data_IF_953820480032
#
_entry.id   IF_953820480032
#
_cell.length_a   1.000
_cell.length_b   1.000
_cell.length_c   1.000
_cell.angle_alpha   90.00
_cell.angle_beta   90.00
_cell.angle_gamma   90.00
#
_symmetry.space_group_name_H-M   'P 1'
#
loop_
_entity.id
_entity.type
_entity.pdbx_description
1 polymer ?
#
# COMPACT_ATOMS: atom_id res chain seq x y z
N UNK A 1 -1.18 -46.27 -66.53
CA UNK A 1 -0.71 -44.87 -66.65
C UNK A 1 -1.82 -43.97 -64.79
N UNK A 2 -0.41 -43.17 -63.75
CA UNK A 2 -0.97 -43.42 -62.55
C UNK A 2 -1.19 -41.78 -62.61
N UNK A 3 -2.09 -41.27 -61.91
CA UNK A 3 -2.25 -40.34 -61.64
C UNK A 3 -1.69 -39.81 -60.48
N UNK A 4 -0.21 -38.54 -60.02
CA UNK A 4 0.13 -38.24 -59.37
C UNK A 4 -0.68 -37.19 -58.74
N UNK A 5 -1.44 -36.68 -57.29
CA UNK A 5 -1.80 -36.01 -56.66
C UNK A 5 -0.40 -35.38 -55.78
N UNK A 6 -0.19 -34.09 -55.98
CA UNK A 6 0.43 -33.37 -55.23
C UNK A 6 -0.69 -32.67 -54.32
N UNK A 7 -0.26 -32.99 -53.15
CA UNK A 7 -1.37 -32.10 -51.80
C UNK A 7 -0.41 -31.00 -51.74
N UNK A 8 -0.92 -30.04 -51.79
CA UNK A 8 -0.14 -28.46 -51.33
C UNK A 8 -0.46 -28.42 -49.93
N UNK A 9 0.52 -28.24 -48.67
CA UNK A 9 0.31 -27.63 -47.65
C UNK A 9 0.30 -26.53 -47.43
N UNK A 10 -0.49 -26.07 -47.25
CA UNK A 10 -0.60 -24.19 -47.11
C UNK A 10 -0.29 -24.42 -45.36
N UNK A 11 0.84 -23.19 -45.29
CA UNK A 11 1.36 -22.90 -44.13
C UNK A 11 0.88 -22.03 -43.32
N UNK A 12 -0.14 -21.91 -42.21
CA UNK A 12 -0.72 -20.82 -42.12
C UNK A 12 0.05 -20.03 -41.07
N UNK A 13 0.61 -19.18 -40.96
CA UNK A 13 1.17 -18.35 -40.12
C UNK A 13 0.45 -17.57 -39.11
N UNK A 14 -0.01 -17.90 -38.10
CA UNK A 14 -0.33 -17.22 -37.03
C UNK A 14 0.43 -16.26 -36.58
N UNK A 15 0.07 -14.78 -36.88
CA UNK A 15 0.26 -13.71 -36.35
C UNK A 15 0.18 -13.35 -34.89
N UNK A 16 0.99 -13.59 -34.13
CA UNK A 16 0.92 -13.36 -32.40
C UNK A 16 0.92 -11.53 -32.59
N UNK A 17 -0.61 -11.28 -32.43
CA UNK A 17 -0.40 -9.23 -32.13
C UNK A 17 0.05 -9.46 -30.48
N UNK A 18 1.39 -9.12 -30.16
CA UNK A 18 1.54 -8.36 -29.04
C UNK A 18 0.93 -7.24 -28.82
N UNK A 19 -0.34 -7.00 -27.77
CA UNK A 19 -1.25 -5.89 -26.76
C UNK A 19 0.05 -4.98 -26.37
N UNK A 20 0.17 -3.46 -26.86
CA UNK A 20 0.97 -3.01 -25.91
C UNK A 20 0.89 -3.41 -24.54
N UNK A 21 1.08 -3.63 -23.29
CA UNK A 21 1.10 -3.37 -21.73
C UNK A 21 0.25 -1.73 -21.75
N UNK A 22 -0.37 -1.11 -21.06
CA UNK A 22 -0.92 0.21 -20.91
C UNK A 22 -0.67 -0.39 -19.85
N UNK A 23 0.94 0.26 -19.10
CA UNK A 23 0.96 0.92 -17.65
C UNK A 23 -0.13 1.48 -16.71
N UNK A 24 -1.11 0.51 -16.35
CA UNK A 24 -1.96 1.19 -15.68
C UNK A 24 -1.63 2.61 -14.56
N UNK A 25 -1.89 3.98 -15.02
CA UNK A 25 -1.27 4.66 -14.43
C UNK A 25 -2.34 4.45 -12.79
N UNK A 26 -1.71 4.67 -11.29
CA UNK A 26 -1.78 4.40 -10.26
C UNK A 26 -3.28 5.02 -10.39
N UNK A 27 -4.30 4.66 -9.60
CA UNK A 27 -5.65 5.52 -9.55
C UNK A 27 -5.55 6.23 -8.00
N UNK A 28 -5.35 7.52 -8.04
CA UNK A 28 -5.01 8.24 -6.30
C UNK A 28 -6.15 8.87 -6.07
N UNK A 29 -6.70 8.56 -5.07
CA UNK A 29 -5.04 8.78 -3.90
C UNK A 29 -5.06 6.60 -3.57
N UNK A 30 -4.11 6.84 -3.04
CA UNK A 30 -3.85 5.56 -2.76
C UNK A 30 -2.68 5.02 -1.13
N UNK A 31 -2.63 4.16 -0.67
CA UNK A 31 -2.23 3.49 0.31
C UNK A 31 -0.80 3.28 0.17
N UNK A 32 0.28 3.84 0.83
CA UNK A 32 1.77 2.94 0.62
C UNK A 32 2.31 2.97 1.95
N UNK A 33 3.62 2.51 2.30
CA UNK A 33 4.56 2.40 3.30
C UNK A 33 5.48 2.63 3.10
N UNK A 34 6.24 3.58 4.26
CA UNK A 34 7.90 3.55 3.59
C UNK A 34 9.13 2.20 4.29
N UNK A 35 9.35 2.14 3.16
CA UNK A 35 10.27 0.55 2.86
C UNK A 35 11.95 0.64 2.88
N UNK A 36 11.93 1.65 3.86
CA UNK A 36 13.24 1.71 4.34
C UNK A 36 13.25 2.37 5.85
N UNK A 37 14.57 1.90 6.53
CA UNK A 37 14.66 2.62 7.99
C UNK A 37 14.94 4.07 7.58
N UNK A 38 15.48 4.38 6.76
CA UNK A 38 14.97 6.30 6.84
C UNK A 38 15.07 6.75 5.65
N UNK A 39 13.77 7.40 5.40
CA UNK A 39 13.65 8.31 4.51
C UNK A 39 12.97 9.70 4.62
N UNK A 40 13.48 10.43 3.79
CA UNK A 40 13.31 11.81 3.85
C UNK A 40 12.05 12.17 3.33
N UNK A 41 10.88 13.64 3.67
CA UNK A 41 10.25 14.18 3.19
C UNK A 41 10.78 15.27 2.63
N UNK A 42 10.41 15.61 1.59
CA UNK A 42 10.88 17.33 1.12
C UNK A 42 9.51 17.80 1.11
N UNK A 43 10.16 19.18 0.66
CA UNK A 43 9.19 20.44 0.46
C UNK A 43 8.95 20.64 -1.19
N UNK A 44 9.37 19.77 -2.05
CA UNK A 44 9.04 19.60 -3.26
C UNK A 44 9.63 18.00 -3.97
N UNK A 45 9.48 18.01 -4.95
CA UNK A 45 9.69 16.74 -6.32
C UNK A 45 11.34 16.50 -6.57
N UNK A 46 12.25 16.11 -5.66
CA UNK A 46 13.92 16.60 -6.23
C UNK A 46 14.28 16.68 -4.79
N UNK A 47 15.50 16.18 -5.21
CA UNK A 47 16.54 16.03 -3.93
C UNK A 47 17.61 17.44 -3.83
N UNK A 48 17.25 18.33 -4.62
CA UNK A 48 17.41 19.68 -4.20
C UNK A 48 16.54 20.34 -4.01
N UNK A 49 15.67 19.85 -3.40
CA UNK A 49 14.74 20.73 -2.15
C UNK A 49 14.57 20.14 -0.77
N UNK A 50 14.56 21.04 -0.11
CA UNK A 50 15.03 21.03 1.29
C UNK A 50 14.27 19.97 2.32
N UNK A 51 14.61 19.17 3.03
CA UNK A 51 14.42 18.07 3.32
C UNK A 51 13.43 18.51 4.65
N UNK A 52 11.85 18.29 4.90
CA UNK A 52 11.09 19.00 5.72
C UNK A 52 10.93 18.09 7.10
N UNK A 53 11.31 17.08 6.93
CA UNK A 53 10.99 15.69 7.52
C UNK A 53 11.72 14.07 7.32
N UNK A 54 12.74 13.57 8.76
CA UNK A 54 13.32 12.34 8.17
C UNK A 54 12.69 11.49 9.08
N UNK A 55 11.90 10.25 8.61
CA UNK A 55 11.15 9.48 9.23
C UNK A 55 12.43 8.16 9.36
N UNK A 56 12.61 7.40 10.56
CA UNK A 56 13.43 6.69 11.19
C UNK A 56 12.50 5.20 11.29
N UNK A 57 11.54 5.08 10.58
CA UNK A 57 10.85 4.34 10.82
C UNK A 57 10.14 3.55 9.48
N UNK A 58 10.54 2.18 9.34
CA UNK A 58 9.92 1.40 8.19
C UNK A 58 8.79 1.11 8.17
N UNK A 59 7.42 0.36 7.48
CA UNK A 59 6.32 -0.03 7.83
C UNK A 59 5.51 1.49 7.69
N UNK A 60 5.61 2.74 7.93
CA UNK A 60 5.43 3.82 8.35
C UNK A 60 4.08 4.04 7.35
N UNK A 61 2.70 4.02 7.38
CA UNK A 61 1.63 4.40 6.36
C UNK A 61 1.49 6.04 5.64
N UNK A 62 1.28 6.20 4.51
CA UNK A 62 1.26 7.19 3.95
C UNK A 62 0.55 7.18 2.67
N UNK A 63 -0.59 8.06 2.44
CA UNK A 63 -1.68 8.18 1.88
C UNK A 63 -0.63 8.83 0.43
N UNK A 64 -0.81 8.32 -0.72
CA UNK A 64 -0.52 9.11 -1.78
C UNK A 64 -1.05 9.75 -2.23
N UNK A 65 -1.18 11.39 -2.50
CA UNK A 65 -2.40 11.74 -3.48
C UNK A 65 -1.88 12.71 -4.39
N UNK A 66 -0.73 12.66 -4.93
CA UNK A 66 -0.01 13.30 -6.06
C UNK A 66 1.25 11.83 -6.66
N UNK A 67 1.01 11.56 -7.82
CA UNK A 67 2.54 11.65 -8.37
C UNK A 67 3.54 12.97 -9.13
N UNK A 68 4.76 13.06 -9.53
CA UNK A 68 5.68 13.38 -9.98
C UNK A 68 6.73 12.20 -10.44
N UNK A 69 7.34 12.92 -11.37
CA UNK A 69 8.16 11.50 -11.53
C UNK A 69 9.49 10.91 -10.75
N UNK A 70 9.05 9.70 -10.39
CA UNK A 70 9.91 9.47 -9.58
C UNK A 70 9.86 9.89 -7.63
N UNK A 71 8.56 10.43 -8.05
CA UNK A 71 8.47 11.21 -6.29
C UNK A 71 7.02 11.31 -5.93
N UNK A 72 6.49 10.84 -4.88
CA UNK A 72 5.23 10.79 -4.09
C UNK A 72 4.82 12.06 -3.44
N UNK A 73 4.13 12.47 -3.66
CA UNK A 73 3.41 13.45 -2.97
C UNK A 73 2.26 13.13 -1.96
N UNK A 74 2.28 12.88 -0.68
CA UNK A 74 2.24 12.02 0.29
C UNK A 74 1.23 13.14 1.65
N UNK A 75 0.16 12.31 2.25
CA UNK A 75 0.05 13.10 3.37
C UNK A 75 -0.09 12.18 4.60
N UNK A 76 0.15 12.18 5.74
CA UNK A 76 0.21 11.65 7.12
C UNK A 76 -0.79 11.88 7.95
N UNK A 77 -1.10 11.32 8.76
CA UNK A 77 -2.04 11.36 10.00
C UNK A 77 -3.09 12.26 10.52
N UNK A 78 -1.97 13.52 10.42
CA UNK A 78 -1.93 14.77 11.30
C UNK A 78 -2.05 15.79 10.33
N UNK A 79 -2.31 15.54 8.98
CA UNK A 79 -2.81 16.56 7.26
C UNK A 79 -1.40 17.14 6.88
N UNK A 80 -0.02 16.59 7.74
CA UNK A 80 1.30 17.31 7.06
C UNK A 80 1.35 16.60 5.80
N UNK A 81 1.59 17.04 4.86
CA UNK A 81 2.48 16.70 3.58
C UNK A 81 3.52 17.02 2.70
N UNK A 82 4.02 16.48 2.37
CA UNK A 82 5.40 16.45 1.33
C UNK A 82 5.79 15.51 0.41
N UNK A 83 6.90 15.65 -0.38
CA UNK A 83 7.44 14.85 -1.13
C UNK A 83 8.35 13.87 -0.62
N UNK A 84 8.06 12.48 -1.44
CA UNK A 84 8.40 11.20 -0.86
C UNK A 84 9.43 10.81 -2.10
N UNK A 85 10.63 10.37 -2.34
CA UNK A 85 11.33 9.63 -3.27
C UNK A 85 9.80 8.03 -2.84
N UNK A 86 9.99 7.66 -4.41
CA UNK A 86 8.91 6.77 -4.95
C UNK A 86 9.80 5.63 -4.38
N UNK A 87 10.72 5.10 -4.87
CA UNK A 87 11.82 4.50 -4.46
C UNK A 87 12.12 3.78 -2.93
N UNK A 88 11.37 4.74 -2.24
CA UNK A 88 11.68 4.59 -0.61
C UNK A 88 10.24 4.11 -0.21
N UNK A 89 9.01 3.54 -0.95
CA UNK A 89 7.68 3.41 -0.59
C UNK A 89 7.45 1.80 -1.42
N UNK A 90 6.74 1.51 -0.80
CA UNK A 90 5.83 -0.02 -0.84
C UNK A 90 4.47 0.11 -0.72
N UNK A 91 4.08 -0.93 -1.77
CA UNK A 91 2.90 -0.85 -2.05
C UNK A 91 1.86 -2.29 -0.86
N UNK A 92 3.53 -2.63 0.10
CA UNK A 92 2.27 -3.39 1.33
C UNK A 92 1.37 -2.36 2.31
N UNK A 93 0.76 -2.90 2.84
CA UNK A 93 -0.85 -2.34 3.47
C UNK A 93 -0.22 -2.13 4.78
N UNK A 94 0.21 -1.06 5.86
CA UNK A 94 0.21 -1.14 6.81
C UNK A 94 -0.70 0.15 7.70
N UNK A 95 -1.03 -0.25 8.62
CA UNK A 95 -2.15 0.77 9.52
C UNK A 95 -0.92 1.08 10.51
N UNK A 96 -1.45 2.46 11.11
CA UNK A 96 -0.88 2.99 12.55
C UNK A 96 -1.92 3.46 13.38
N UNK A 97 -1.94 2.80 15.02
CA UNK A 97 -3.13 3.21 15.77
C UNK A 97 -3.02 4.77 15.83
N UNK A 98 -4.14 5.11 15.59
CA UNK A 98 -4.59 6.66 16.20
C UNK A 98 -5.64 7.08 17.17
N UNK A 99 -6.00 8.05 17.27
CA UNK A 99 -6.86 8.52 18.17
C UNK A 99 -6.64 8.46 19.85
N UNK A 100 -7.23 8.62 20.94
CA UNK A 100 -7.11 8.91 22.51
C UNK A 100 -6.80 7.45 22.78
N UNK A 101 -6.27 7.48 23.38
CA UNK A 101 -6.08 6.24 24.60
C UNK A 101 -5.54 4.95 23.82
N UNK A 102 -5.91 3.86 23.97
CA UNK A 102 -5.11 2.55 24.19
C UNK A 102 -6.50 1.66 22.86
N UNK A 103 -6.14 1.46 22.11
CA UNK A 103 -6.98 0.69 21.05
C UNK A 103 -7.04 -1.08 21.18
N UNK A 104 -8.49 -1.27 21.67
CA UNK A 104 -8.81 -2.87 21.73
C UNK A 104 -8.04 -3.72 20.74
N UNK A 105 -7.41 -4.70 20.41
CA UNK A 105 -7.33 -5.51 19.82
C UNK A 105 -7.99 -6.88 20.13
N UNK A 106 -8.95 -7.19 19.62
CA UNK A 106 -9.84 -8.58 19.77
C UNK A 106 -9.48 -9.78 18.87
N UNK A 107 -9.97 -10.61 19.00
CA UNK A 107 -9.99 -12.11 18.27
C UNK A 107 -10.45 -12.43 17.59
N UNK A 108 -11.77 -11.55 16.74
CA UNK A 108 -12.30 -11.52 15.88
C UNK A 108 -13.06 -10.16 15.60
N UNK A 109 -13.84 -9.77 14.77
CA UNK A 109 -14.57 -8.48 14.36
C UNK A 109 -15.81 -8.45 15.69
N UNK A 110 -15.51 -7.08 15.77
CA UNK A 110 -16.63 -6.95 16.79
C UNK A 110 -16.63 -6.89 17.74
N UNK A 111 -17.00 -5.65 19.25
CA UNK A 111 -16.67 -5.22 20.13
C UNK A 111 -17.13 -6.27 21.39
N UNK A 112 -17.99 -7.42 20.75
CA UNK A 112 -18.06 -8.63 22.22
C UNK A 112 -17.51 -9.97 22.12
N UNK A 113 -16.51 -9.61 21.24
CA UNK A 113 -15.22 -10.01 20.59
C UNK A 113 -14.17 -10.31 22.18
N UNK A 114 -13.92 -11.47 22.52
CA UNK A 114 -13.07 -11.39 23.28
C UNK A 114 -11.54 -10.54 23.16
N UNK A 115 -11.18 -9.63 24.51
CA UNK A 115 -10.24 -8.81 24.18
C UNK A 115 -8.61 -9.43 24.10
N UNK A 116 -7.84 -9.49 23.36
CA UNK A 116 -6.62 -10.36 23.22
C UNK A 116 -5.20 -9.07 23.71
N UNK A 117 -5.51 -7.81 23.50
CA UNK A 117 -4.22 -6.74 23.30
C UNK A 117 -4.90 -5.70 23.32
N UNK A 118 -4.16 -4.24 24.63
CA UNK A 118 -4.46 -2.87 24.31
C UNK A 118 -3.10 -2.25 23.66
N UNK A 119 -3.47 -1.63 22.54
CA UNK A 119 -2.24 -1.29 21.73
C UNK A 119 -2.16 0.11 21.83
N UNK A 120 -1.50 1.08 22.06
CA UNK A 120 -1.17 2.27 22.05
C UNK A 120 -1.23 3.06 20.91
N UNK A 121 -1.73 4.31 20.40
CA UNK A 121 -1.57 5.36 19.24
C UNK A 121 0.18 5.20 19.28
N UNK A 122 0.28 5.02 17.87
CA UNK A 122 1.34 5.37 17.22
C UNK A 122 2.29 3.95 16.96
N UNK A 123 1.86 2.73 17.29
CA UNK A 123 1.86 1.44 16.95
C UNK A 123 1.74 1.14 15.73
N UNK A 124 2.63 0.64 15.01
CA UNK A 124 2.43 0.14 13.44
C UNK A 124 2.56 -1.33 13.33
N UNK A 125 1.44 -1.63 12.37
CA UNK A 125 1.41 -3.36 12.20
C UNK A 125 1.28 -3.05 10.49
N UNK A 126 1.42 -4.58 10.03
CA UNK A 126 0.75 -5.21 8.62
C UNK A 126 -0.72 -4.96 9.11
N UNK A 127 -1.30 -4.71 7.87
CA UNK A 127 -2.67 -4.79 7.71
C UNK A 127 -3.07 -5.74 6.98
N UNK A 128 -3.97 -6.46 7.70
CA UNK A 128 -4.50 -8.08 6.85
C UNK A 128 -6.18 -7.31 6.47
N UNK A 129 -6.98 -8.33 6.36
CA UNK A 129 -8.25 -8.31 6.12
C UNK A 129 -9.18 -7.33 6.68
N UNK A 130 -10.33 -6.69 6.03
CA UNK A 130 -11.23 -5.77 6.95
C UNK A 130 -12.09 -6.58 6.62
N UNK A 131 -13.18 -5.94 7.71
CA UNK A 131 -14.47 -6.92 8.11
C UNK A 131 -15.36 -6.23 8.76
N UNK A 132 -16.96 -5.44 8.22
CA UNK A 132 -17.73 -5.06 9.28
C UNK A 132 -17.07 -3.69 9.59
N UNK A 133 -15.97 -2.75 9.26
CA UNK A 133 -15.33 -1.74 10.16
C UNK A 133 -14.59 -2.43 11.40
N UNK A 134 -14.07 -3.62 11.28
CA UNK A 134 -12.55 -3.90 11.86
C UNK A 134 -11.64 -4.45 10.84
N UNK A 135 -10.65 -4.34 11.14
CA UNK A 135 -9.32 -4.53 10.71
C UNK A 135 -8.30 -5.56 11.16
N UNK A 136 -7.81 -6.53 10.85
CA UNK A 136 -6.60 -7.41 11.51
C UNK A 136 -5.74 -6.23 10.98
N UNK A 137 -4.75 -6.80 12.42
CA UNK A 137 -3.55 -5.86 11.96
C UNK A 137 -2.38 -6.76 13.07
N UNK A 138 -1.32 -7.38 12.44
CA UNK A 138 0.19 -7.88 12.69
C UNK A 138 0.83 -6.65 13.42
N UNK A 139 1.27 -6.59 14.52
CA UNK A 139 2.11 -6.07 15.01
C UNK A 139 3.16 -7.47 15.85
N UNK A 140 4.52 -7.37 14.94
CA UNK A 140 5.76 -8.13 16.12
C UNK A 140 4.98 -9.49 15.93
N UNK A 141 3.56 -10.46 15.03
CA UNK A 141 3.67 -11.31 15.55
C UNK A 141 2.32 -11.50 16.41
N UNK A 142 1.83 -10.37 16.66
CA UNK A 142 0.70 -10.19 17.56
C UNK A 142 -0.69 -9.89 16.63
N UNK A 143 -1.34 -10.82 16.38
CA UNK A 143 -2.20 -10.48 15.17
C UNK A 143 -4.08 -10.15 15.90
N UNK A 144 -4.58 -9.70 15.62
CA UNK A 144 -6.13 -9.47 15.99
C UNK A 144 -6.66 -8.39 15.48
N UNK A 145 -7.73 -8.20 15.66
CA UNK A 145 -9.05 -7.41 14.95
C UNK A 145 -9.15 -6.03 15.89
N UNK A 146 -8.83 -4.69 14.99
CA UNK A 146 -9.00 -3.22 15.53
C UNK A 146 -10.22 -2.62 14.86
N UNK A 147 -10.95 -1.69 15.44
CA UNK A 147 -11.58 -0.91 14.97
C UNK A 147 -10.96 -0.02 14.14
N UNK A 148 -11.46 -0.29 12.72
CA UNK A 148 -11.45 0.72 11.34
C UNK A 148 -10.97 2.16 11.62
N UNK A 149 -11.52 2.67 12.34
CA UNK A 149 -11.78 4.26 12.95
C UNK A 149 -10.47 4.28 13.42
N UNK A 150 -9.89 3.37 14.04
CA UNK A 150 -8.68 3.47 15.05
C UNK A 150 -7.33 2.89 14.31
N UNK A 151 -7.49 3.51 12.90
CA UNK A 151 -6.45 2.70 11.70
C UNK A 151 -5.76 3.91 10.53
N UNK A 152 -5.28 4.66 10.72
CA UNK A 152 -4.90 5.74 9.48
C UNK A 152 -4.16 4.26 8.77
N UNK A 153 -4.24 4.16 7.57
CA UNK A 153 -4.05 3.03 6.26
C UNK A 153 -4.57 2.02 6.23
N UNK A 154 -5.46 2.07 6.92
CA UNK A 154 -6.76 0.89 6.70
C UNK A 154 -7.90 2.16 5.61
N UNK A 155 -8.80 0.89 5.53
CA UNK A 155 -10.16 1.22 4.84
C UNK A 155 -9.61 1.81 3.17
N UNK A 156 -10.94 2.35 2.76
CA UNK A 156 -10.46 3.63 1.31
C UNK A 156 -9.44 5.06 1.73
N UNK A 157 -7.93 5.78 0.72
CA UNK A 157 -7.34 6.35 1.24
C UNK A 157 -8.12 7.91 0.50
#
# INVERSE_FOLDING_TARGET
MSPIIRLATAAIAIAYFAAPATAQEAELPYWASIDTPEANMRVGAGEQFPIQWVYKREGLPVKVIRLMQGWRYVEEPDGTTGWISASLLSRQRTAIVVGDGVAAMREAPGRDAPLRWNVEPGVVGELGDCDSGWCELNVERHVGWIEETRLWGAGEP
#
